data_IF_046124367804
#
_entry.id   IF_046124367804
#
_cell.length_a   1.000
_cell.length_b   1.000
_cell.length_c   1.000
_cell.angle_alpha   90.00
_cell.angle_beta   90.00
_cell.angle_gamma   90.00
#
_symmetry.space_group_name_H-M   'P 1'
#
loop_
_entity.id
_entity.type
_entity.pdbx_description
1 polymer ?
#
# COMPACT_ATOMS: atom_id res chain seq x y z
N UNK A 1 22.14 -3.96 11.07
CA UNK A 1 21.56 -3.91 12.50
C UNK A 1 19.94 -3.26 12.35
N UNK A 2 18.93 -3.69 12.64
CA UNK A 2 17.63 -2.89 12.40
C UNK A 2 17.59 -1.31 13.02
N UNK A 3 16.76 -0.51 12.38
CA UNK A 3 16.72 0.89 13.66
C UNK A 3 15.99 0.41 14.94
N UNK A 4 14.90 -0.27 15.22
CA UNK A 4 14.18 -0.54 15.93
C UNK A 4 15.35 -1.40 16.73
N UNK A 5 15.96 -2.38 16.62
CA UNK A 5 17.09 -2.75 17.40
C UNK A 5 17.97 -2.17 18.20
N UNK A 6 18.45 -1.00 17.41
CA UNK A 6 19.76 0.28 18.05
C UNK A 6 18.84 1.08 18.84
N UNK A 7 17.21 1.12 18.53
CA UNK A 7 16.95 2.07 19.53
C UNK A 7 16.40 1.00 20.86
N UNK A 8 15.72 -0.11 20.95
CA UNK A 8 15.11 -1.07 22.07
C UNK A 8 16.57 -1.23 23.07
N UNK A 9 17.99 -1.41 22.20
CA UNK A 9 19.02 -1.54 22.99
C UNK A 9 19.51 -0.69 23.73
N UNK A 10 19.65 0.82 22.90
CA UNK A 10 19.89 1.98 23.56
C UNK A 10 18.75 2.58 24.99
N UNK A 11 17.81 2.34 24.81
CA UNK A 11 16.75 2.45 25.80
C UNK A 11 17.22 1.53 26.91
N UNK A 12 17.49 0.53 26.48
CA UNK A 12 17.76 -0.88 27.63
C UNK A 12 18.80 -0.36 28.75
N UNK A 13 19.91 0.52 27.51
CA UNK A 13 21.43 0.71 28.76
C UNK A 13 20.77 2.22 28.97
N UNK A 14 20.14 3.08 28.64
CA UNK A 14 19.96 4.45 29.30
C UNK A 14 18.64 4.19 30.52
N UNK A 15 17.94 3.35 30.47
CA UNK A 15 17.09 3.22 31.22
C UNK A 15 16.17 3.27 30.91
N UNK A 16 14.71 3.25 31.81
CA UNK A 16 13.46 3.89 31.26
C UNK A 16 12.97 5.01 32.36
N UNK A 17 12.17 5.42 32.20
CA UNK A 17 11.17 6.66 33.08
C UNK A 17 10.34 5.43 33.73
N UNK A 18 10.12 4.79 33.47
CA UNK A 18 9.34 3.69 33.65
C UNK A 18 9.85 2.20 34.18
N UNK A 19 9.04 1.43 35.17
CA UNK A 19 9.31 -0.02 35.89
C UNK A 19 9.25 -1.17 34.53
N UNK A 20 10.52 -1.73 34.52
CA UNK A 20 10.51 -2.48 33.06
C UNK A 20 11.58 -2.59 32.24
N UNK A 21 11.52 -2.87 30.88
CA UNK A 21 12.61 -3.34 29.82
C UNK A 21 11.76 -2.83 28.55
N UNK A 22 12.86 -2.05 27.56
CA UNK A 22 12.05 -1.82 26.29
C UNK A 22 12.08 -3.73 25.61
N UNK A 23 10.99 -3.06 24.69
CA UNK A 23 10.85 -4.34 23.62
C UNK A 23 10.48 -3.73 22.06
N UNK A 24 10.84 -4.31 21.11
CA UNK A 24 10.26 -3.88 20.15
C UNK A 24 10.17 -4.94 19.28
N UNK A 25 9.03 -4.73 18.20
CA UNK A 25 8.34 -5.89 17.11
C UNK A 25 8.66 -5.11 15.73
N UNK A 26 9.31 -5.39 14.93
CA UNK A 26 9.24 -5.11 13.53
C UNK A 26 8.21 -5.51 12.87
N UNK A 27 7.54 -5.26 12.15
CA UNK A 27 6.58 -6.13 11.34
C UNK A 27 6.93 -6.15 9.99
N UNK A 28 7.34 -7.39 9.73
CA UNK A 28 7.82 -8.16 8.32
C UNK A 28 6.43 -7.88 7.27
N UNK A 29 6.02 -9.07 6.62
CA UNK A 29 4.90 -9.33 5.64
C UNK A 29 4.40 -8.93 6.46
N UNK A 30 3.70 -8.76 7.24
CA UNK A 30 2.14 -8.83 8.18
C UNK A 30 1.69 -7.73 7.86
N UNK A 31 2.20 -6.44 7.68
CA UNK A 31 2.09 -4.71 7.41
C UNK A 31 1.37 -5.26 5.90
N UNK A 32 1.50 -5.73 5.28
CA UNK A 32 1.34 -5.86 3.70
C UNK A 32 0.04 -6.82 3.20
N UNK A 33 -0.16 -7.92 4.55
CA UNK A 33 -1.12 -9.21 4.00
C UNK A 33 -2.30 -8.57 4.85
N UNK A 34 -2.45 -8.44 6.15
CA UNK A 34 -3.36 -8.61 6.99
C UNK A 34 -4.61 -7.92 6.84
N UNK A 35 -5.48 -8.62 5.74
CA UNK A 35 -6.56 -8.18 5.29
C UNK A 35 -7.87 -7.83 6.53
N UNK A 36 -7.91 -8.38 7.49
CA UNK A 36 -9.16 -8.11 8.54
C UNK A 36 -8.82 -6.60 8.89
N UNK A 37 -7.65 -5.89 9.10
CA UNK A 37 -7.06 -4.80 9.16
C UNK A 37 -7.83 -3.48 8.10
N UNK A 38 -7.53 -4.45 6.75
CA UNK A 38 -7.73 -3.56 5.77
C UNK A 38 -8.55 -2.00 5.42
N UNK A 39 -8.09 -0.69 5.21
CA UNK A 39 -8.75 0.08 4.76
C UNK A 39 -10.26 -0.01 4.10
N UNK A 40 -11.29 -0.05 4.37
CA UNK A 40 -12.61 -0.02 3.32
C UNK A 40 -12.79 0.81 2.23
N UNK A 41 -11.77 1.92 2.61
CA UNK A 41 -11.63 3.01 1.46
C UNK A 41 -10.29 2.58 0.40
N UNK A 42 -9.55 2.27 0.85
CA UNK A 42 -8.34 1.32 0.33
C UNK A 42 -8.57 0.36 -0.71
N UNK A 43 -10.20 -0.55 -0.56
CA UNK A 43 -10.31 -1.61 -0.79
C UNK A 43 -11.21 -1.14 -2.11
N UNK A 44 -12.17 -0.34 -1.52
CA UNK A 44 -13.00 0.86 -2.80
C UNK A 44 -12.61 1.33 -3.87
N UNK A 45 -10.92 2.12 -3.28
CA UNK A 45 -10.36 2.44 -4.02
C UNK A 45 -9.75 1.33 -5.41
N UNK A 46 -9.04 1.06 -4.39
CA UNK A 46 -8.37 -0.79 -5.44
C UNK A 46 -9.18 -1.13 -6.55
N UNK A 47 -10.37 -1.77 -6.07
CA UNK A 47 -11.52 -1.99 -7.27
C UNK A 47 -11.99 -0.87 -8.07
N UNK A 48 -12.13 0.06 -8.23
CA UNK A 48 -12.88 1.42 -9.41
C UNK A 48 -11.47 2.07 -9.64
N UNK A 49 -9.98 2.01 -9.29
CA UNK A 49 -9.27 2.30 -10.02
C UNK A 49 -8.48 1.05 -11.34
N UNK A 50 -8.96 -0.54 -10.54
CA UNK A 50 -8.74 -1.52 -11.73
C UNK A 50 -10.09 -0.97 -12.80
N UNK A 51 -11.08 -1.08 -12.28
CA UNK A 51 -12.30 -0.67 -13.12
C UNK A 51 -11.94 0.45 -14.35
N UNK A 52 -11.36 1.92 -13.86
CA UNK A 52 -11.04 2.68 -14.82
C UNK A 52 -9.78 2.31 -15.28
N UNK A 53 -8.95 1.58 -15.18
CA UNK A 53 -8.00 0.72 -16.44
C UNK A 53 -8.45 0.32 -17.50
N UNK A 54 -9.61 -0.68 -17.36
CA UNK A 54 -10.17 -1.56 -18.20
C UNK A 54 -10.62 -0.45 -18.90
N UNK A 55 -11.40 0.66 -18.54
CA UNK A 55 -12.43 1.80 -19.30
C UNK A 55 -11.37 1.82 -20.17
N UNK A 56 -10.35 2.82 -19.45
CA UNK A 56 -9.06 3.35 -20.20
C UNK A 56 -8.96 2.70 -21.23
N UNK A 57 -8.03 1.37 -21.08
CA UNK A 57 -8.26 0.77 -22.57
C UNK A 57 -8.97 0.33 -23.65
N UNK A 58 -10.24 0.33 -23.46
CA UNK A 58 -11.47 0.30 -24.32
C UNK A 58 -11.45 1.65 -25.19
N UNK A 59 -11.40 2.95 -24.57
CA UNK A 59 -11.46 4.23 -24.97
C UNK A 59 -10.99 5.01 -25.54
N UNK A 60 -9.62 4.68 -25.16
CA UNK A 60 -8.74 5.23 -24.99
C UNK A 60 -7.32 4.75 -25.67
N UNK A 61 -7.09 3.37 -25.40
CA UNK A 61 -5.99 2.14 -25.60
C UNK A 61 -4.91 2.16 -24.91
N UNK A 62 -3.72 2.02 -25.19
CA UNK A 62 -2.65 1.75 -24.28
C UNK A 62 -1.57 3.43 -24.49
N UNK A 63 -1.08 2.84 -23.21
CA UNK A 63 0.32 3.91 -22.74
C UNK A 63 -0.20 4.97 -21.68
N UNK A 64 -1.56 4.51 -21.28
CA UNK A 64 -2.03 5.25 -19.83
C UNK A 64 -1.70 4.37 -18.72
N UNK A 65 -2.10 4.66 -17.59
CA UNK A 65 -1.75 4.29 -15.80
C UNK A 65 -3.33 5.60 -15.35
N UNK A 66 -4.62 4.21 -14.62
CA UNK A 66 -5.14 4.86 -14.34
C UNK A 66 -4.60 5.65 -13.35
N UNK A 67 -5.48 6.74 -12.33
CA UNK A 67 -4.79 7.82 -11.27
C UNK A 67 -6.23 7.57 -10.38
N UNK A 68 -6.10 8.00 -9.03
CA UNK A 68 -6.97 8.28 -8.23
C UNK A 68 -6.49 10.02 -7.61
N UNK A 69 -7.53 10.56 -7.89
CA UNK A 69 -7.37 12.19 -7.60
C UNK A 69 -8.49 12.76 -6.42
N UNK A 70 -7.45 13.10 -5.45
CA UNK A 70 -8.60 13.50 -4.51
C UNK A 70 -9.24 15.02 -4.74
N UNK A 71 -11.09 15.26 -4.86
CA UNK A 71 -11.60 16.44 -5.14
C UNK A 71 -11.20 17.71 -4.00
N UNK A 72 -11.46 18.31 -4.46
CA UNK A 72 -11.08 19.83 -3.32
C UNK A 72 -12.52 19.90 -2.19
N UNK A 73 -12.12 19.82 -0.96
CA UNK A 73 -13.26 20.04 -0.27
C UNK A 73 -12.70 19.66 1.47
N UNK A 74 -13.46 19.70 2.49
CA UNK A 74 -13.47 19.48 3.54
C UNK A 74 -13.96 17.64 3.47
N UNK A 75 -14.76 17.49 2.85
CA UNK A 75 -15.35 15.83 3.28
C UNK A 75 -13.93 14.97 1.90
N UNK A 76 -13.48 14.23 2.43
CA UNK A 76 -12.58 12.89 1.33
C UNK A 76 -13.16 13.02 0.21
N UNK A 77 -13.10 12.39 -0.80
CA UNK A 77 -13.78 12.13 -2.17
C UNK A 77 -12.96 11.74 -3.39
N UNK A 78 -13.03 11.09 -3.91
CA UNK A 78 -12.21 10.64 -5.00
C UNK A 78 -12.72 10.57 -6.45
N UNK A 79 -12.10 10.76 -7.35
CA UNK A 79 -12.69 10.80 -8.82
C UNK A 79 -11.46 9.89 -9.65
N UNK A 80 -11.62 8.89 -10.58
CA UNK A 80 -10.80 8.44 -11.02
C UNK A 80 -10.54 8.97 -12.74
N UNK A 81 -9.29 8.70 -12.85
CA UNK A 81 -8.49 9.52 -14.24
C UNK A 81 -7.68 8.59 -14.69
N UNK A 82 -6.88 8.96 -15.75
CA UNK A 82 -5.87 8.93 -16.59
C UNK A 82 -4.49 9.55 -16.59
N UNK A 83 -3.27 9.00 -16.60
CA UNK A 83 -2.16 9.94 -17.18
C UNK A 83 -1.21 8.92 -18.12
N UNK A 84 -0.72 9.37 -18.68
CA UNK A 84 0.41 9.03 -20.19
C UNK A 84 1.19 8.57 -18.73
N UNK A 85 1.65 7.37 -19.59
CA UNK A 85 2.72 6.42 -18.74
C UNK A 85 4.24 7.29 -18.63
N UNK A 86 4.42 7.64 -19.69
CA UNK A 86 5.92 8.45 -19.68
C UNK A 86 6.00 9.71 -18.81
N UNK A 87 4.74 10.48 -18.03
CA UNK A 87 5.06 11.30 -17.57
C UNK A 87 4.81 10.69 -16.00
N UNK A 88 4.72 9.60 -15.87
CA UNK A 88 4.85 8.53 -14.24
C UNK A 88 6.39 7.79 -13.95
N UNK A 89 6.75 7.58 -15.47
CA UNK A 89 8.02 6.91 -15.72
C UNK A 89 9.44 7.82 -14.72
N UNK A 90 9.57 7.35 -14.02
CA UNK A 90 10.68 8.04 -13.08
C UNK A 90 10.65 9.34 -12.20
N UNK A 91 8.90 9.62 -12.14
CA UNK A 91 8.32 10.18 -10.77
C UNK A 91 7.61 9.53 -9.85
N UNK A 92 8.66 10.22 -8.76
CA UNK A 92 8.30 10.17 -7.54
C UNK A 92 7.73 11.04 -6.45
N UNK A 93 6.71 10.36 -5.84
CA UNK A 93 5.94 11.11 -4.63
C UNK A 93 7.09 10.86 -3.42
N UNK A 94 7.79 12.12 -3.35
CA UNK A 94 8.47 12.32 -2.04
C UNK A 94 7.68 12.57 -0.76
N UNK A 95 8.11 12.39 0.18
CA UNK A 95 7.07 12.93 1.60
C UNK A 95 7.46 14.45 1.70
N UNK A 96 6.51 15.07 1.96
CA UNK A 96 6.79 16.18 1.84
C UNK A 96 7.51 16.69 3.30
N UNK A 97 8.46 17.64 3.32
CA UNK A 97 9.22 18.01 4.47
C UNK A 97 8.16 18.83 5.76
N UNK A 98 7.00 19.37 5.19
CA UNK A 98 6.06 19.80 6.24
C UNK A 98 5.20 18.98 6.45
N UNK A 99 5.26 17.71 6.34
CA UNK A 99 4.74 16.54 7.03
C UNK A 99 5.21 15.97 8.19
N UNK A 100 6.75 16.57 8.40
CA UNK A 100 7.79 16.35 9.41
C UNK A 100 7.42 17.49 10.44
N UNK A 101 7.51 16.63 11.65
CA UNK A 101 7.13 17.60 13.09
C UNK A 101 8.02 18.61 13.12
N UNK A 102 8.14 19.68 13.57
CA UNK A 102 9.77 20.20 14.06
C UNK A 102 10.62 19.41 14.94
N UNK A 103 9.74 19.10 15.66
CA UNK A 103 10.14 18.01 16.95
C UNK A 103 11.80 16.93 16.48
N UNK A 104 10.91 16.37 14.80
CA UNK A 104 11.64 15.28 13.82
C UNK A 104 11.17 13.86 14.58
N UNK A 105 10.60 13.68 15.43
CA UNK A 105 10.27 12.79 15.67
C UNK A 105 8.62 11.86 15.50
N UNK A 106 7.75 13.20 14.80
CA UNK A 106 6.37 12.66 14.88
C UNK A 106 6.02 13.53 13.60
N UNK A 107 4.71 13.33 13.26
CA UNK A 107 4.31 13.96 11.82
C UNK A 107 3.45 15.28 11.87
N UNK A 108 2.93 16.13 11.09
CA UNK A 108 2.42 17.34 11.60
C UNK A 108 0.66 17.16 11.22
N UNK A 109 -0.09 17.56 11.50
CA UNK A 109 -1.54 17.95 11.27
C UNK A 109 -2.38 17.83 9.80
N UNK A 110 -1.17 18.48 9.23
CA UNK A 110 -1.27 17.97 7.66
C UNK A 110 -1.07 16.94 7.15
N UNK A 111 -0.01 16.10 7.57
CA UNK A 111 0.25 14.72 7.15
C UNK A 111 -1.30 13.82 7.96
N UNK A 112 -1.90 13.95 9.24
CA UNK A 112 -2.95 13.78 9.32
C UNK A 112 -3.98 13.50 8.96
N UNK A 113 -4.05 14.72 8.44
CA UNK A 113 -5.55 15.28 7.69
C UNK A 113 -5.49 14.56 6.50
N UNK A 114 -4.20 14.44 5.81
CA UNK A 114 -4.12 13.64 4.12
C UNK A 114 -3.94 12.31 4.30
N UNK A 115 -3.68 11.51 5.64
CA UNK A 115 -3.59 9.88 5.77
C UNK A 115 -4.95 9.41 6.81
N UNK A 116 -5.50 10.26 7.43
CA UNK A 116 -6.70 9.74 8.30
C UNK A 116 -7.81 9.11 6.92
N UNK A 117 -8.67 9.86 5.94
CA UNK A 117 -9.34 8.79 5.36
C UNK A 117 -9.24 8.14 4.59
N UNK A 118 -7.87 8.07 4.36
CA UNK A 118 -7.23 7.28 3.85
C UNK A 118 -7.12 5.68 4.84
N UNK A 119 -7.29 5.51 5.94
CA UNK A 119 -7.42 4.10 6.67
C UNK A 119 -8.94 3.76 7.00
N UNK A 120 -9.80 5.03 6.67
CA UNK A 120 -11.26 4.38 6.76
C UNK A 120 -11.50 4.72 8.49
N UNK A 121 -12.88 4.69 8.37
CA UNK A 121 -13.55 4.84 9.97
C UNK A 121 -14.57 3.78 9.87
N UNK A 122 -14.41 2.43 9.47
CA UNK A 122 -15.28 0.84 9.97
C UNK A 122 -14.04 -0.19 9.30
N UNK A 123 -14.27 -1.47 9.39
CA UNK A 123 -13.92 -2.44 9.98
C UNK A 123 -14.18 -3.35 8.01
N UNK A 124 -13.37 -3.76 7.30
CA UNK A 124 -13.80 -4.77 6.53
C UNK A 124 -14.64 -5.87 7.19
N UNK A 125 -15.59 -6.49 6.12
CA UNK A 125 -16.66 -7.37 6.79
C UNK A 125 -15.98 -8.74 5.79
N UNK A 126 -14.88 -9.72 6.76
CA UNK A 126 -13.95 -10.52 6.02
C UNK A 126 -15.20 -12.23 6.75
N UNK A 127 -15.66 -12.33 6.12
CA UNK A 127 -16.26 -13.91 6.14
C UNK A 127 -15.21 -14.69 6.66
N UNK A 128 -15.95 -15.53 7.73
CA UNK A 128 -15.31 -16.41 8.55
C UNK A 128 -15.74 -18.05 8.48
N UNK A 129 -15.20 -19.22 8.26
CA UNK A 129 -15.26 -20.30 7.93
C UNK A 129 -14.16 -20.93 9.04
N UNK A 130 -14.79 -21.87 9.88
CA UNK A 130 -14.77 -23.20 11.08
C UNK A 130 -13.36 -21.68 11.79
N UNK A 131 -13.26 -20.40 12.04
CA UNK A 131 -13.07 -19.52 12.54
C UNK A 131 -11.09 -18.85 11.68
N UNK A 132 -11.22 -19.53 10.18
CA UNK A 132 -10.00 -18.70 9.12
C UNK A 132 -10.61 -17.70 8.46
N UNK A 133 -9.99 -16.53 7.61
CA UNK A 133 -10.74 -15.74 6.65
C UNK A 133 -11.15 -16.67 5.59
N UNK A 134 -12.12 -16.26 5.25
CA UNK A 134 -12.51 -17.04 3.81
C UNK A 134 -11.99 -16.35 2.69
N UNK A 135 -10.84 -16.64 2.50
CA UNK A 135 -10.52 -15.98 1.05
C UNK A 135 -10.89 -17.18 -0.19
N UNK A 136 -10.85 -16.52 -1.35
CA UNK A 136 -11.37 -16.05 -2.59
C UNK A 136 -10.28 -17.95 -3.17
N UNK A 137 -10.53 -18.69 -3.73
CA UNK A 137 -10.16 -20.22 -3.84
C UNK A 137 -10.23 -19.94 -5.82
N UNK A 138 -9.07 -19.46 -6.16
CA UNK A 138 -9.21 -19.30 -7.97
C UNK A 138 -9.01 -20.60 -8.03
N UNK A 139 -9.95 -21.14 -9.26
CA UNK A 139 -9.20 -21.82 -10.04
C UNK A 139 -8.05 -21.84 -10.94
N UNK A 140 -7.50 -23.00 -10.98
CA UNK A 140 -6.14 -22.84 -11.74
C UNK A 140 -5.95 -22.83 -13.69
N UNK A 141 -7.20 -22.55 -14.30
CA UNK A 141 -7.43 -22.67 -15.72
C UNK A 141 -6.49 -21.83 -16.01
N UNK A 142 -5.54 -22.65 -16.92
CA UNK A 142 -4.64 -21.82 -17.44
C UNK A 142 -5.01 -21.76 -19.19
N UNK A 143 -4.53 -20.65 -19.87
CA UNK A 143 -4.23 -20.86 -21.39
C UNK A 143 -3.73 -21.63 -21.82
N UNK A 144 -3.84 -22.56 -23.08
CA UNK A 144 -2.85 -23.30 -24.11
C UNK A 144 -1.59 -22.41 -23.78
N UNK A 145 -0.42 -23.20 -23.92
CA UNK A 145 0.78 -22.58 -23.87
C UNK A 145 0.96 -22.90 -25.81
N UNK A 146 1.41 -21.45 -26.70
CA UNK A 146 1.48 -21.28 -28.02
C UNK A 146 2.84 -21.30 -28.19
N UNK A 147 3.99 -21.22 -26.83
CA UNK A 147 5.04 -20.63 -27.51
C UNK A 147 6.02 -21.97 -26.59
N UNK A 148 7.31 -21.61 -26.81
CA UNK A 148 8.60 -22.93 -25.78
C UNK A 148 8.63 -21.80 -24.78
N UNK A 149 9.36 -22.79 -24.30
CA UNK A 149 9.41 -22.27 -22.31
C UNK A 149 10.52 -21.07 -22.49
N UNK A 150 10.21 -19.93 -22.30
CA UNK A 150 11.43 -18.94 -21.60
C UNK A 150 12.27 -19.01 -20.94
N UNK A 151 13.44 -18.44 -21.68
CA UNK A 151 14.83 -18.53 -21.07
C UNK A 151 14.84 -17.50 -20.66
N UNK A 152 15.15 -17.42 -19.22
CA UNK A 152 15.65 -16.03 -18.65
C UNK A 152 16.57 -15.40 -19.33
N UNK A 153 16.58 -14.07 -19.99
CA UNK A 153 17.79 -13.49 -20.40
C UNK A 153 19.24 -13.95 -19.81
N UNK A 154 19.92 -13.92 -18.34
CA UNK A 154 20.95 -14.02 -17.50
C UNK A 154 21.33 -15.43 -17.97
N UNK A 155 20.74 -16.59 -18.07
CA UNK A 155 20.60 -17.59 -18.19
C UNK A 155 20.42 -18.30 -19.70
N UNK A 156 20.63 -17.47 -21.04
CA UNK A 156 21.28 -17.48 -21.95
C UNK A 156 22.56 -17.54 -22.26
N UNK A 157 23.00 -18.69 -22.69
CA UNK A 157 24.48 -18.85 -23.67
C UNK A 157 24.47 -18.03 -24.44
N UNK A 158 26.08 -17.37 -24.15
CA UNK A 158 26.50 -16.28 -25.34
C UNK A 158 26.77 -17.21 -26.20
#
# INVERSE_FOLDING_TARGET
MTVERVVVNYLNEVGLAARGAARGNMPGTDQRHAMIYASTVDLEEAYKVGQKAVLVALEDGSGYMATILRRPGSLYSVYYDKVPLEKVANSERAFPGAWIAPSRVDVTDDFVRYARPLIGDDWPSIPLVDGRQRFARLQPIFAEKKLPAYVPQAHRTR
#
